data_IF_154014707799
#
_entry.id   IF_154014707799
#
_cell.length_a   1.000
_cell.length_b   1.000
_cell.length_c   1.000
_cell.angle_alpha   90.00
_cell.angle_beta   90.00
_cell.angle_gamma   90.00
#
_symmetry.space_group_name_H-M   'P 1'
#
loop_
_entity.id
_entity.type
_entity.pdbx_description
1 polymer ?
#
# COMPACT_ATOMS: atom_id res chain seq x y z
N UNK A 1 -6.41 -4.07 -25.87
CA UNK A 1 -6.21 -3.34 -24.37
C UNK A 1 -5.02 -3.64 -23.35
N UNK A 2 -4.73 -5.17 -23.61
CA UNK A 2 -3.56 -5.65 -22.70
C UNK A 2 -1.97 -4.74 -23.24
N UNK A 3 -1.69 -4.45 -24.43
CA UNK A 3 -0.40 -3.84 -24.76
C UNK A 3 -0.17 -2.47 -24.53
N UNK A 4 -1.80 -1.60 -24.50
CA UNK A 4 -2.03 -0.34 -23.90
C UNK A 4 -1.52 -0.01 -22.48
N UNK A 5 -2.49 -1.11 -21.80
CA UNK A 5 -2.34 -0.75 -20.04
C UNK A 5 -1.05 -1.29 -19.38
N UNK A 6 -0.28 -2.15 -20.53
CA UNK A 6 1.55 -2.53 -20.04
C UNK A 6 2.17 -1.20 -20.47
N UNK A 7 1.72 0.07 -21.43
CA UNK A 7 2.88 0.68 -21.80
C UNK A 7 2.22 1.87 -21.05
N UNK A 8 1.62 1.87 -20.38
CA UNK A 8 0.87 3.03 -19.68
C UNK A 8 1.33 2.85 -18.12
N UNK A 9 1.29 1.28 -17.93
CA UNK A 9 1.98 0.64 -16.68
C UNK A 9 4.08 1.19 -16.24
N UNK A 10 4.48 0.71 -17.16
CA UNK A 10 5.38 1.08 -17.23
C UNK A 10 6.32 2.52 -17.16
N UNK A 11 5.39 3.67 -18.14
CA UNK A 11 5.56 4.57 -18.00
C UNK A 11 5.28 5.45 -16.17
N UNK A 12 4.47 4.37 -16.23
CA UNK A 12 3.73 5.19 -14.38
C UNK A 12 4.80 4.61 -13.59
N UNK A 13 5.63 3.31 -13.83
CA UNK A 13 6.96 2.77 -13.10
C UNK A 13 7.68 3.86 -12.74
N UNK A 14 8.37 4.39 -14.53
CA UNK A 14 10.07 4.54 -15.24
C UNK A 14 9.42 6.18 -14.73
N UNK A 15 8.29 7.50 -14.77
CA UNK A 15 7.83 8.46 -14.51
C UNK A 15 6.99 8.87 -14.22
N UNK A 16 6.16 8.35 -13.13
CA UNK A 16 4.61 9.08 -12.55
C UNK A 16 4.64 10.25 -11.92
N UNK A 17 5.61 10.96 -12.07
CA UNK A 17 5.79 12.28 -12.05
C UNK A 17 5.38 13.26 -12.98
N UNK A 18 5.71 12.44 -14.41
CA UNK A 18 5.27 13.34 -15.59
C UNK A 18 4.16 13.19 -15.94
N UNK A 19 3.53 12.14 -15.63
CA UNK A 19 2.08 11.38 -15.78
C UNK A 19 1.18 11.87 -15.03
N UNK A 20 1.70 12.15 -13.59
CA UNK A 20 0.81 12.92 -12.30
C UNK A 20 0.70 14.26 -13.21
N UNK A 21 1.53 15.03 -13.56
CA UNK A 21 1.24 16.31 -13.90
C UNK A 21 0.69 16.31 -15.47
N UNK A 22 0.81 15.28 -16.05
CA UNK A 22 -0.43 15.63 -17.57
C UNK A 22 -1.58 15.09 -16.98
N UNK A 23 -2.33 14.22 -16.26
CA UNK A 23 -3.09 13.58 -15.66
C UNK A 23 -3.90 15.22 -15.53
N UNK A 24 -3.36 15.52 -14.30
CA UNK A 24 -3.92 16.97 -13.81
C UNK A 24 -4.18 18.07 -14.66
N UNK A 25 -2.98 18.38 -15.65
CA UNK A 25 -3.71 19.10 -17.02
C UNK A 25 -4.74 18.74 -17.53
N UNK A 26 -4.94 17.44 -18.04
CA UNK A 26 -5.80 16.79 -19.12
C UNK A 26 -7.11 16.95 -18.59
N UNK A 27 -7.48 16.87 -17.31
CA UNK A 27 -8.58 16.66 -16.11
C UNK A 27 -9.14 17.68 -15.71
N UNK A 28 -7.67 18.85 -15.50
CA UNK A 28 -8.53 19.77 -15.03
C UNK A 28 -8.96 19.80 -13.33
N UNK A 29 -8.36 18.57 -12.50
CA UNK A 29 -8.75 17.99 -11.29
C UNK A 29 -6.94 18.23 -10.78
N UNK A 30 -6.67 18.87 -9.76
CA UNK A 30 -5.41 18.79 -9.01
C UNK A 30 -5.59 17.74 -8.79
N UNK A 31 -5.11 15.93 -8.99
CA UNK A 31 -4.97 15.00 -8.19
C UNK A 31 -4.37 15.38 -6.91
N UNK A 32 -3.67 16.17 -6.56
CA UNK A 32 -3.05 16.23 -4.97
C UNK A 32 -3.41 17.44 -3.83
N UNK A 33 -4.10 18.09 -4.55
CA UNK A 33 -4.42 19.49 -3.79
C UNK A 33 -5.88 20.09 -3.56
N UNK A 34 -6.42 19.97 -2.28
CA UNK A 34 -7.73 20.00 -1.91
C UNK A 34 -7.72 21.49 -2.04
N UNK A 35 -6.76 22.35 -2.38
CA UNK A 35 -6.82 23.83 -2.51
C UNK A 35 -6.26 24.33 -3.85
N UNK A 36 -6.87 25.01 -4.95
CA UNK A 36 -6.60 25.63 -6.19
C UNK A 36 -5.34 26.42 -5.44
N UNK A 37 -4.11 26.07 -5.95
CA UNK A 37 -2.90 27.07 -5.33
C UNK A 37 -2.82 27.92 -7.47
N UNK A 38 -3.45 29.22 -7.42
CA UNK A 38 -2.94 29.22 -8.83
C UNK A 38 -1.37 29.25 -8.66
N UNK A 39 -1.19 29.07 -10.05
CA UNK A 39 0.32 28.96 -10.18
C UNK A 39 1.24 27.61 -10.05
N UNK A 40 0.92 26.43 -10.60
CA UNK A 40 1.74 25.08 -10.60
C UNK A 40 3.19 25.70 -10.67
N UNK A 41 3.82 25.41 -9.59
CA UNK A 41 5.69 25.38 -9.41
C UNK A 41 6.26 24.12 -9.89
N UNK A 42 6.97 24.18 -10.89
CA UNK A 42 7.50 22.79 -11.49
C UNK A 42 7.84 21.97 -10.36
N UNK A 43 7.94 20.34 -10.27
CA UNK A 43 8.25 20.02 -9.97
C UNK A 43 9.79 19.40 -8.63
N UNK A 44 10.69 20.15 -9.49
CA UNK A 44 11.82 20.63 -8.93
C UNK A 44 12.01 21.91 -8.74
N UNK A 45 10.96 22.88 -7.83
CA UNK A 45 10.88 23.96 -6.98
C UNK A 45 10.17 23.36 -5.60
N UNK A 46 9.72 21.92 -5.75
CA UNK A 46 8.72 21.18 -4.10
C UNK A 46 10.10 21.04 -3.44
N UNK A 47 9.18 21.71 -1.82
CA UNK A 47 10.35 21.45 -0.76
C UNK A 47 9.98 19.93 -0.59
N UNK A 48 11.17 19.23 0.06
CA UNK A 48 11.32 17.63 0.16
C UNK A 48 9.97 17.22 0.83
N UNK A 49 8.95 18.11 1.83
CA UNK A 49 7.89 17.38 2.36
C UNK A 49 6.72 17.41 1.59
N UNK A 50 6.39 18.70 0.85
CA UNK A 50 5.54 18.38 -0.59
C UNK A 50 5.79 16.80 -1.12
N UNK A 51 6.90 16.87 -1.82
CA UNK A 51 7.27 15.73 -2.40
C UNK A 51 6.64 14.90 -1.86
N UNK A 52 7.32 14.37 -0.48
CA UNK A 52 7.03 12.95 0.06
C UNK A 52 5.52 12.88 0.76
N UNK A 53 4.79 14.46 0.94
CA UNK A 53 3.25 14.07 0.60
C UNK A 53 2.30 13.45 -0.49
N UNK A 54 3.00 14.14 -1.34
CA UNK A 54 2.61 13.46 -2.78
C UNK A 54 2.96 12.03 -2.97
N UNK A 55 4.08 11.70 -2.71
CA UNK A 55 4.43 10.27 -2.71
C UNK A 55 3.26 9.09 -2.03
N UNK A 56 3.03 10.11 -1.00
CA UNK A 56 2.06 9.19 0.18
C UNK A 56 0.56 9.02 0.19
N UNK A 57 0.35 10.51 -0.69
CA UNK A 57 -1.07 10.40 -1.39
C UNK A 57 -1.40 9.49 -2.73
N UNK A 58 -0.31 9.72 -3.84
CA UNK A 58 -0.34 8.88 -5.04
C UNK A 58 -0.82 6.74 -4.46
N UNK A 59 0.22 6.67 -3.98
CA UNK A 59 0.52 5.60 -2.84
C UNK A 59 -0.85 4.73 -2.39
N UNK A 60 -1.01 5.98 -1.52
CA UNK A 60 -2.64 5.39 -1.13
C UNK A 60 -3.18 5.30 -2.01
N UNK A 61 -3.99 6.15 -2.74
CA UNK A 61 -4.98 6.16 -3.95
C UNK A 61 -4.73 4.80 -4.69
N UNK A 62 -3.70 4.33 -5.32
CA UNK A 62 -3.05 3.35 -5.83
C UNK A 62 -3.33 1.99 -5.25
N UNK A 63 -3.45 1.75 -4.09
CA UNK A 63 -3.22 0.85 -3.36
C UNK A 63 -5.08 0.64 -3.26
N UNK A 64 -5.62 2.01 -2.61
CA UNK A 64 -7.28 1.80 -2.51
C UNK A 64 -7.97 1.37 -3.98
N UNK A 65 -7.47 1.88 -5.24
CA UNK A 65 -8.02 1.03 -6.20
C UNK A 65 -7.70 0.01 -6.84
N UNK A 66 -6.43 -0.35 -6.37
CA UNK A 66 -6.24 -1.99 -6.69
C UNK A 66 -7.03 -2.76 -5.55
N UNK A 67 -7.19 -2.76 -4.90
CA UNK A 67 -8.34 -3.47 -3.67
C UNK A 67 -9.49 -3.07 -3.81
N UNK A 68 -10.16 -2.31 -4.44
CA UNK A 68 -11.50 -1.96 -4.74
C UNK A 68 -11.99 -1.43 -3.73
N UNK A 69 -11.29 -0.35 -2.90
CA UNK A 69 -11.64 -0.18 -1.48
C UNK A 69 -11.92 -1.28 -0.31
N UNK A 70 -11.21 -1.64 -0.49
CA UNK A 70 -11.64 -3.49 0.39
C UNK A 70 -10.38 -4.04 1.69
N UNK A 71 -10.63 -4.00 2.85
CA UNK A 71 -9.66 -5.05 3.43
C UNK A 71 -8.80 -6.29 2.90
N UNK A 72 -8.04 -6.41 2.27
CA UNK A 72 -7.29 -7.66 1.77
C UNK A 72 -7.27 -8.76 2.77
N UNK A 73 -7.50 -8.58 3.99
CA UNK A 73 -7.77 -9.72 5.00
C UNK A 73 -9.03 -9.87 5.89
N UNK A 74 -9.78 -8.69 5.80
CA UNK A 74 -11.63 -8.76 6.58
C UNK A 74 -12.78 -8.55 5.30
N UNK A 75 -12.14 -7.67 4.29
CA UNK A 75 -13.32 -7.27 3.42
C UNK A 75 -13.76 -6.35 3.59
N UNK A 76 -13.46 -5.11 4.70
CA UNK A 76 -13.87 -4.24 5.33
C UNK A 76 -13.62 -3.45 4.42
N UNK A 77 -15.10 -2.76 3.98
CA UNK A 77 -15.17 -1.60 3.10
C UNK A 77 -15.25 0.03 3.65
N UNK A 78 -15.36 0.40 4.83
CA UNK A 78 -15.32 1.91 5.59
C UNK A 78 -14.26 2.52 5.22
N UNK A 79 -14.31 3.24 4.36
CA UNK A 79 -13.00 4.19 3.76
C UNK A 79 -12.61 4.93 4.83
N UNK A 80 -13.26 5.18 6.06
CA UNK A 80 -12.71 6.00 7.48
C UNK A 80 -11.39 5.11 8.27
N UNK A 81 -11.68 3.94 8.24
CA UNK A 81 -10.63 2.45 8.75
C UNK A 81 -10.19 2.03 7.78
N UNK A 82 -9.48 2.01 6.93
CA UNK A 82 -8.74 1.75 5.78
C UNK A 82 -7.31 2.59 5.65
N UNK A 83 -6.79 2.09 5.35
CA UNK A 83 -4.75 2.15 5.88
C UNK A 83 -4.21 1.49 4.29
N UNK A 84 -3.40 2.42 3.68
CA UNK A 84 -2.84 1.77 2.61
C UNK A 84 -1.41 1.61 2.99
N UNK A 85 -1.42 0.34 3.44
CA UNK A 85 -0.18 -0.09 4.28
C UNK A 85 1.00 -0.61 3.28
N UNK A 86 2.01 0.23 3.71
CA UNK A 86 3.65 -0.45 3.17
C UNK A 86 3.69 -1.31 3.09
N UNK A 87 4.43 -2.89 2.55
CA UNK A 87 5.11 -3.87 2.76
C UNK A 87 6.16 -3.46 3.45
N UNK A 88 6.99 -3.37 2.24
CA UNK A 88 8.61 -2.64 3.05
C UNK A 88 8.26 -1.66 3.26
N UNK A 89 8.58 -0.92 4.66
CA UNK A 89 8.32 0.30 4.97
C UNK A 89 8.90 1.57 4.12
N UNK A 90 8.45 2.62 4.34
CA UNK A 90 8.39 3.77 3.79
C UNK A 90 9.59 4.14 3.66
N UNK A 91 10.01 4.24 4.51
CA UNK A 91 12.30 4.44 5.11
C UNK A 91 12.97 3.43 4.72
N UNK A 92 12.42 2.27 4.20
CA UNK A 92 13.52 1.31 3.86
C UNK A 92 13.19 1.13 2.19
N UNK A 93 12.11 1.93 1.60
CA UNK A 93 12.61 2.02 0.26
C UNK A 93 13.52 3.19 -0.29
N UNK A 94 14.73 2.72 -1.23
CA UNK A 94 15.38 3.64 -2.08
C UNK A 94 15.04 4.81 -2.94
N UNK A 95 13.55 4.48 -3.30
CA UNK A 95 13.36 4.99 -5.00
C UNK A 95 12.35 5.64 -4.57
N UNK A 96 12.20 6.51 -5.43
CA UNK A 96 10.43 6.79 -5.22
C UNK A 96 9.78 5.73 -5.95
N UNK A 97 9.86 5.28 -7.12
CA UNK A 97 8.98 4.08 -7.46
C UNK A 97 8.94 3.15 -6.57
N UNK A 98 9.67 2.96 -6.00
CA UNK A 98 9.68 1.50 -4.64
C UNK A 98 8.72 1.99 -3.29
N UNK A 99 8.85 3.53 -3.46
CA UNK A 99 7.42 4.00 -2.53
C UNK A 99 6.09 4.27 -3.35
N UNK A 100 6.28 4.75 -4.15
CA UNK A 100 5.21 4.91 -5.00
C UNK A 100 3.95 3.57 -5.47
N UNK A 101 5.32 2.04 -5.59
CA UNK A 101 4.38 1.20 -6.17
C UNK A 101 3.16 0.77 -5.46
N UNK A 102 2.05 0.82 -6.18
CA UNK A 102 1.00 -0.33 -5.60
C UNK A 102 1.31 -1.76 -5.33
N UNK A 103 2.05 -2.40 -5.75
CA UNK A 103 2.34 -3.56 -5.32
C UNK A 103 3.39 -3.92 -3.84
N UNK A 104 4.26 -2.62 -3.72
CA UNK A 104 4.59 -2.51 -2.18
C UNK A 104 3.33 -2.37 -1.14
N UNK A 105 2.09 -2.28 -2.17
CA UNK A 105 1.10 -2.12 -0.70
C UNK A 105 0.17 -3.08 -0.25
N UNK A 106 -0.69 -3.21 0.83
CA UNK A 106 -1.87 -3.82 1.40
C UNK A 106 -2.84 -2.72 1.83
N UNK A 107 -3.97 -2.49 1.12
CA UNK A 107 -5.24 -2.46 2.16
C UNK A 107 -5.77 -2.89 3.12
N UNK A 108 -5.44 -2.46 4.19
CA UNK A 108 -5.61 -3.30 6.00
C UNK A 108 -6.88 -2.05 5.91
N UNK A 109 -7.06 -2.82 7.02
CA UNK A 109 -8.10 -1.77 8.06
C UNK A 109 -6.94 -1.53 9.33
N UNK A 110 -7.80 -0.45 10.54
CA UNK A 110 -6.24 -0.10 11.46
C UNK A 110 -6.35 -1.08 12.29
N UNK A 111 -6.83 -1.99 12.26
CA UNK A 111 -6.36 -3.26 13.24
C UNK A 111 -5.36 -4.25 12.69
N UNK A 112 -5.70 -4.96 11.34
CA UNK A 112 -4.31 -5.26 10.73
C UNK A 112 -3.98 -4.28 10.48
N UNK A 113 -3.52 -3.28 9.68
CA UNK A 113 -2.34 -2.58 9.81
C UNK A 113 -1.45 -2.33 11.15
N UNK A 114 -2.17 -2.14 12.31
CA UNK A 114 -1.18 -2.10 13.24
C UNK A 114 -0.54 -3.35 13.71
N UNK A 115 -0.85 -4.56 13.82
CA UNK A 115 -0.57 -5.72 13.89
C UNK A 115 0.22 -6.07 12.67
N UNK A 116 0.36 -5.72 11.23
CA UNK A 116 1.06 -6.08 10.56
C UNK A 116 2.54 -4.83 10.97
N UNK A 117 2.24 -3.56 10.92
CA UNK A 117 3.46 -2.86 10.90
C UNK A 117 3.70 -3.05 12.01
N UNK A 118 3.54 -3.66 13.40
CA UNK A 118 4.30 -4.29 14.69
C UNK A 118 4.53 -5.52 14.21
N UNK A 119 4.85 -6.51 13.23
CA UNK A 119 5.18 -7.61 13.18
C UNK A 119 4.67 -8.88 13.60
N UNK A 120 2.97 -8.39 14.45
CA UNK A 120 2.22 -9.23 14.91
C UNK A 120 1.62 -10.88 13.85
N UNK A 121 1.56 -9.86 12.73
CA UNK A 121 1.29 -10.15 11.26
C UNK A 121 2.31 -10.16 10.72
N UNK A 122 2.03 -11.29 9.68
CA UNK A 122 2.73 -11.11 8.32
C UNK A 122 2.03 -12.07 7.15
N UNK A 123 2.19 -11.51 6.08
CA UNK A 123 1.70 -12.12 4.66
C UNK A 123 3.13 -12.72 4.11
N UNK A 124 3.16 -14.11 3.63
CA UNK A 124 4.49 -14.75 2.98
C UNK A 124 4.06 -14.31 1.18
N UNK A 125 4.58 -14.64 0.79
CA UNK A 125 5.29 -14.53 -1.31
C UNK A 125 4.33 -15.51 -1.43
N UNK A 126 3.64 -16.14 -0.58
CA UNK A 126 2.46 -17.13 -1.52
C UNK A 126 0.99 -16.67 -1.09
N UNK A 127 1.02 -15.44 -0.59
CA UNK A 127 -0.01 -14.77 0.23
C UNK A 127 -0.80 -14.92 1.04
N UNK A 128 0.00 -15.91 1.80
CA UNK A 128 -1.01 -16.59 3.45
C UNK A 128 -0.31 -16.05 4.27
N UNK A 129 -1.19 -15.48 5.67
CA UNK A 129 -1.17 -15.01 6.57
C UNK A 129 -0.40 -16.32 7.54
N UNK A 130 0.33 -15.53 7.93
CA UNK A 130 1.86 -15.81 9.34
C UNK A 130 1.42 -15.14 10.52
N UNK A 131 1.53 -16.15 11.86
CA UNK A 131 0.76 -15.61 13.02
C UNK A 131 2.44 -15.51 13.62
N UNK A 132 2.50 -14.34 14.69
CA UNK A 132 3.89 -14.47 15.68
C UNK A 132 3.42 -15.13 16.74
N UNK A 133 4.24 -15.85 17.73
CA UNK A 133 4.41 -16.46 18.51
C UNK A 133 4.09 -15.80 19.27
N UNK A 134 4.17 -14.80 19.89
CA UNK A 134 3.90 -13.72 20.90
C UNK A 134 1.81 -13.39 20.81
N UNK A 135 1.21 -13.68 19.89
CA UNK A 135 -0.20 -13.26 19.42
C UNK A 135 -0.83 -15.37 19.62
N UNK A 136 0.40 -16.17 19.17
CA UNK A 136 -0.34 -17.16 19.82
C UNK A 136 -0.58 -18.27 21.20
N UNK A 137 0.42 -17.05 21.68
CA UNK A 137 0.37 -17.67 23.08
C UNK A 137 -0.66 -16.84 23.95
N UNK A 138 -1.52 -16.03 23.31
CA UNK A 138 -2.60 -15.28 24.25
C UNK A 138 -3.89 -16.03 24.26
N UNK A 139 -4.28 -15.86 25.08
CA UNK A 139 -5.62 -17.09 25.80
C UNK A 139 -6.89 -16.36 25.17
N UNK A 140 -6.87 -14.76 25.11
CA UNK A 140 -8.34 -14.25 25.33
C UNK A 140 -8.90 -14.36 23.83
N UNK A 141 -10.43 -14.52 23.47
CA UNK A 141 -11.09 -14.89 23.03
C UNK A 141 -11.17 -13.78 22.00
N UNK A 142 -10.83 -12.49 21.71
CA UNK A 142 -11.13 -11.66 20.81
C UNK A 142 -9.73 -12.04 20.14
N UNK A 143 -7.97 -11.90 20.23
CA UNK A 143 -6.92 -12.23 19.90
C UNK A 143 -7.08 -13.60 19.43
N UNK A 144 -7.56 -14.96 19.42
CA UNK A 144 -8.00 -15.91 19.11
C UNK A 144 -8.21 -15.82 17.54
N UNK A 145 -10.05 -15.41 17.88
CA UNK A 145 -10.95 -14.80 16.54
C UNK A 145 -10.07 -13.98 15.37
N UNK A 146 -9.65 -13.08 15.71
CA UNK A 146 -9.17 -11.57 14.84
C UNK A 146 -7.41 -11.63 14.43
N UNK A 147 -7.03 -12.60 15.11
CA UNK A 147 -5.55 -12.52 14.90
C UNK A 147 -5.62 -14.40 14.55
N UNK A 148 -5.28 -15.37 15.58
CA UNK A 148 -5.15 -16.28 15.93
C UNK A 148 -5.23 -17.16 14.37
N UNK A 149 -6.52 -16.99 14.39
CA UNK A 149 -7.72 -18.10 13.55
C UNK A 149 -7.09 -17.85 11.70
N UNK A 150 -6.39 -16.27 11.55
CA UNK A 150 -6.14 -16.48 10.46
C UNK A 150 -4.66 -16.90 10.00
N UNK A 151 -4.26 -18.05 10.84
CA UNK A 151 -3.11 -18.49 10.43
C UNK A 151 -3.11 -19.55 9.26
N UNK A 152 -2.51 -19.06 8.30
CA UNK A 152 -2.63 -20.09 7.08
C UNK A 152 -3.64 -19.29 5.91
N UNK A 153 -4.57 -18.39 6.55
CA UNK A 153 -5.63 -18.34 5.19
C UNK A 153 -4.74 -17.29 4.37
N UNK A 154 -5.37 -17.55 3.61
CA UNK A 154 -4.83 -16.17 2.10
C UNK A 154 -5.32 -15.25 2.21
N UNK A 155 -4.73 -14.02 2.14
CA UNK A 155 -5.32 -12.64 1.56
C UNK A 155 -6.10 -12.39 0.36
N UNK A 156 -7.15 -11.55 0.58
CA UNK A 156 -7.95 -11.30 -0.73
C UNK A 156 -6.94 -10.48 -1.44
N UNK A 157 -6.47 -11.05 -2.84
CA UNK A 157 -6.01 -10.59 -3.74
C UNK A 157 -6.20 -9.46 -5.04
N UNK A 158 -5.99 -8.35 -5.12
CA UNK A 158 -6.06 -7.40 -6.18
C UNK A 158 -6.37 -7.88 -7.54
N UNK A 159 -7.20 -7.39 -7.96
CA UNK A 159 -7.38 -8.02 -9.55
C UNK A 159 -5.72 -8.07 -10.55
N UNK A 160 -5.06 -6.75 -10.38
CA UNK A 160 -4.09 -6.45 -10.65
C UNK A 160 -3.20 -5.53 -9.51
N UNK A 161 -1.66 -5.55 -10.09
CA UNK A 161 -0.75 -4.94 -8.56
C UNK A 161 -0.97 -5.71 -7.91
N UNK A 162 -0.75 -7.35 -7.83
CA UNK A 162 -0.17 -8.27 -7.14
C UNK A 162 0.69 -8.25 -5.94
N UNK A 163 0.57 -8.01 -4.91
CA UNK A 163 1.79 -8.14 -3.65
C UNK A 163 2.99 -8.51 -4.13
N UNK A 164 3.97 -7.52 -3.92
CA UNK A 164 5.54 -7.76 -4.74
C UNK A 164 6.38 -8.94 -3.39
N UNK A 165 6.60 -9.95 -4.22
CA UNK A 165 7.26 -11.38 -3.38
C UNK A 165 8.66 -10.56 -2.35
N UNK A 166 9.03 -10.16 -3.41
CA UNK A 166 10.50 -9.56 -2.63
C UNK A 166 9.83 -8.72 -1.81
N UNK A 167 9.39 -7.74 -1.95
CA UNK A 167 8.43 -6.96 -0.67
C UNK A 167 7.98 -8.10 0.75
N UNK A 168 7.33 -8.70 0.46
CA UNK A 168 6.79 -9.82 1.44
C UNK A 168 7.76 -10.47 2.09
N UNK A 169 8.61 -10.86 1.45
CA UNK A 169 10.17 -11.89 1.83
C UNK A 169 10.50 -10.50 2.58
N UNK A 170 10.98 -9.68 2.21
CA UNK A 170 11.74 -8.44 3.29
C UNK A 170 10.57 -8.51 4.95
N UNK A 171 9.47 -8.07 4.58
CA UNK A 171 8.74 -8.04 5.60
C UNK A 171 8.62 -8.90 6.57
N UNK A 172 8.48 -10.22 6.11
CA UNK A 172 8.95 -11.71 7.04
C UNK A 172 10.33 -11.74 7.81
N UNK A 173 11.44 -11.09 7.02
CA UNK A 173 12.89 -11.57 7.49
C UNK A 173 12.91 -10.43 8.41
N UNK A 174 12.83 -9.15 8.25
CA UNK A 174 12.93 -7.91 8.82
C UNK A 174 12.36 -7.16 9.81
N UNK A 175 10.67 -7.12 9.58
CA UNK A 175 9.59 -7.14 10.38
C UNK A 175 8.71 -7.56 11.32
N UNK A 176 8.77 -9.14 10.67
CA UNK A 176 7.41 -10.04 11.15
C UNK A 176 8.46 -10.62 12.69
N UNK A 177 8.14 -10.97 13.73
CA UNK A 177 8.70 -11.44 15.09
C UNK A 177 7.81 -12.95 15.17
N UNK A 178 8.40 -13.44 14.41
CA UNK A 178 8.00 -14.65 14.01
C UNK A 178 8.72 -15.55 15.21
#
# INVERSE_FOLDING_TARGET
AAKADRLIFDEFKNDWGTLSVQAESLTGLALFDANPINGAKPLSSLTDKNRVSRERHFFRASVFASYENACCISGMTLPAMLVASHIKPFRSCRTTSERTDPTNGLLLNTFYDKAFDGGLITVTPDYKIHVSTQVREQEDSFTKRWLIDLEGETIILPERFYPNKEALAYHNDVIFRG
#
